data_IF_659436181276
#
_entry.id   IF_659436181276
#
_cell.length_a   1.000
_cell.length_b   1.000
_cell.length_c   1.000
_cell.angle_alpha   90.00
_cell.angle_beta   90.00
_cell.angle_gamma   90.00
#
_symmetry.space_group_name_H-M   'P 1'
#
loop_
_entity.id
_entity.type
_entity.pdbx_description
1 polymer ?
#
# COMPACT_ATOMS: atom_id res chain seq x y z
N UNK A 1 44.21 0.31 51.67
CA UNK A 1 43.94 0.58 49.90
C UNK A 1 43.52 -0.80 49.17
N UNK A 2 43.74 -2.22 49.15
CA UNK A 2 42.84 -3.00 48.69
C UNK A 2 41.40 -2.61 48.87
N UNK A 3 40.60 -2.63 49.71
CA UNK A 3 39.27 -2.53 50.00
C UNK A 3 38.33 -1.25 49.63
N UNK A 4 39.50 0.02 49.32
CA UNK A 4 39.04 1.09 48.66
C UNK A 4 39.07 1.18 47.18
N UNK A 5 39.79 0.63 46.54
CA UNK A 5 39.74 -0.05 45.24
C UNK A 5 39.03 -0.75 45.07
N UNK A 6 38.46 -1.64 45.32
CA UNK A 6 37.15 -2.71 45.40
C UNK A 6 35.92 -1.82 45.45
N UNK A 7 35.75 -0.87 45.94
CA UNK A 7 34.91 -0.10 46.06
C UNK A 7 34.62 0.86 44.79
N UNK A 8 35.93 1.66 44.84
CA UNK A 8 35.85 2.35 43.28
C UNK A 8 35.88 1.65 42.27
N UNK A 9 36.17 0.50 41.81
CA UNK A 9 35.74 -0.61 40.82
C UNK A 9 34.14 -1.15 40.90
N UNK A 10 33.41 -1.09 42.11
CA UNK A 10 32.06 -1.60 41.98
C UNK A 10 31.23 -0.32 41.98
N UNK A 11 31.88 1.41 42.20
CA UNK A 11 30.80 3.01 41.89
C UNK A 11 31.11 2.51 40.10
N UNK A 12 32.25 2.30 39.48
CA UNK A 12 32.05 2.51 37.94
C UNK A 12 31.94 1.64 37.06
N UNK A 13 31.19 0.44 37.58
CA UNK A 13 30.61 -0.36 36.90
C UNK A 13 28.66 -0.32 36.78
N UNK A 14 28.14 0.76 37.49
CA UNK A 14 26.89 1.39 37.88
C UNK A 14 26.51 2.68 36.87
N UNK A 15 27.77 2.84 36.24
CA UNK A 15 27.25 3.93 35.13
C UNK A 15 27.21 3.57 33.75
N UNK A 16 26.97 2.45 33.26
CA UNK A 16 26.34 1.91 32.07
C UNK A 16 25.60 1.23 31.96
N UNK A 17 24.83 1.41 32.47
CA UNK A 17 23.22 0.85 32.18
C UNK A 17 22.66 1.42 30.77
N UNK A 18 22.73 1.81 29.94
CA UNK A 18 21.73 2.04 28.33
C UNK A 18 20.39 1.49 28.54
N UNK A 19 19.72 1.91 29.18
CA UNK A 19 18.64 1.84 29.09
C UNK A 19 17.80 2.09 27.87
N UNK A 20 17.37 0.90 27.06
CA UNK A 20 17.13 0.85 26.04
C UNK A 20 15.11 1.71 26.16
N UNK A 21 15.65 2.77 25.92
CA UNK A 21 14.30 4.31 26.56
C UNK A 21 13.93 4.02 24.76
N UNK A 22 12.01 3.63 25.14
CA UNK A 22 11.20 4.14 23.85
C UNK A 22 11.69 5.02 23.34
N UNK A 23 11.74 5.06 22.07
CA UNK A 23 11.91 5.93 21.25
C UNK A 23 11.03 7.14 21.41
N UNK A 24 11.49 8.48 22.02
CA UNK A 24 10.34 9.18 21.62
C UNK A 24 10.44 10.70 20.82
N UNK A 25 9.39 11.12 20.04
CA UNK A 25 9.30 12.32 19.16
C UNK A 25 10.41 13.44 19.97
N UNK A 26 11.36 14.22 19.87
CA UNK A 26 11.58 14.22 17.89
C UNK A 26 12.14 12.71 17.01
N UNK A 27 12.68 11.75 18.60
CA UNK A 27 13.40 10.42 18.05
C UNK A 27 11.68 9.68 17.52
N UNK A 28 11.96 8.24 16.65
CA UNK A 28 11.29 8.02 16.18
C UNK A 28 11.77 6.32 15.29
N UNK A 29 11.29 4.94 15.27
CA UNK A 29 11.66 3.95 15.19
C UNK A 29 11.54 3.43 13.48
N UNK A 30 12.37 3.23 13.11
CA UNK A 30 11.89 2.37 11.41
C UNK A 30 12.64 0.89 11.47
N UNK A 31 11.64 0.03 11.55
CA UNK A 31 12.21 -1.57 11.13
C UNK A 31 11.59 -1.61 9.94
N UNK A 32 12.35 -3.01 9.19
CA UNK A 32 11.97 -3.84 8.16
C UNK A 32 11.52 -5.15 8.56
N UNK A 33 11.11 -6.03 8.43
CA UNK A 33 10.72 -7.44 8.76
C UNK A 33 10.63 -8.16 7.44
N UNK A 34 11.14 -8.18 6.37
CA UNK A 34 11.24 -8.35 5.03
C UNK A 34 9.89 -8.31 4.02
N UNK A 35 9.94 -8.62 3.11
CA UNK A 35 8.95 -8.53 1.96
C UNK A 35 8.46 -6.54 1.18
N UNK A 36 9.30 -6.10 1.59
CA UNK A 36 9.10 -4.60 1.63
C UNK A 36 8.19 -3.90 2.69
N UNK A 37 8.28 -4.35 3.35
CA UNK A 37 7.20 -3.79 4.66
C UNK A 37 8.32 -2.55 5.47
N UNK A 38 8.06 -1.47 5.74
CA UNK A 38 8.40 -0.55 6.53
C UNK A 38 7.66 -0.54 7.94
N UNK A 39 7.76 -0.61 8.92
CA UNK A 39 7.47 -0.44 10.12
C UNK A 39 7.67 1.42 10.65
N UNK A 40 7.14 1.88 10.85
CA UNK A 40 7.60 3.58 11.36
C UNK A 40 6.79 3.42 12.69
N UNK A 41 6.97 3.75 13.99
CA UNK A 41 6.61 3.53 15.24
C UNK A 41 7.10 4.69 16.05
N UNK A 42 6.51 5.83 16.88
CA UNK A 42 6.99 6.61 17.39
C UNK A 42 5.75 6.79 19.32
N UNK A 43 6.67 7.19 19.82
CA UNK A 43 5.96 7.48 21.50
C UNK A 43 5.34 9.13 20.84
N UNK A 44 4.76 10.20 20.99
CA UNK A 44 4.29 11.40 21.10
C UNK A 44 4.66 11.35 22.65
N UNK A 45 4.88 12.71 22.54
CA UNK A 45 4.81 12.69 24.69
C UNK A 45 5.17 14.99 24.53
N UNK A 46 4.75 14.96 23.12
CA UNK A 46 4.05 16.87 22.82
C UNK A 46 2.84 17.21 23.93
N UNK A 47 2.43 17.91 24.51
CA UNK A 47 1.95 18.51 24.87
C UNK A 47 0.28 19.01 24.08
N UNK A 48 0.28 19.23 23.03
CA UNK A 48 -0.13 19.27 22.09
C UNK A 48 0.36 19.02 20.70
N UNK A 49 -0.18 18.28 19.81
CA UNK A 49 -0.38 17.72 18.42
C UNK A 49 -1.46 17.72 17.49
N UNK A 50 -1.07 19.17 16.12
CA UNK A 50 -2.41 19.55 15.49
C UNK A 50 -2.01 18.18 14.11
N UNK A 51 -0.69 17.75 13.76
CA UNK A 51 -0.72 17.38 12.90
C UNK A 51 0.71 16.34 13.26
N UNK A 52 1.24 15.20 12.61
CA UNK A 52 1.87 14.32 12.17
C UNK A 52 1.76 13.73 10.64
N UNK A 53 2.78 13.87 9.72
CA UNK A 53 2.91 13.50 8.74
C UNK A 53 4.26 12.98 8.23
N UNK A 54 4.28 11.65 7.81
CA UNK A 54 5.41 10.61 7.58
C UNK A 54 5.51 10.96 6.09
N UNK A 55 7.08 11.56 6.14
CA UNK A 55 7.58 11.69 4.94
C UNK A 55 8.96 10.76 4.21
N UNK A 56 9.10 11.04 3.44
CA UNK A 56 9.72 9.19 2.60
C UNK A 56 10.59 10.00 1.43
N UNK A 57 11.79 9.86 1.65
CA UNK A 57 12.60 9.86 0.25
C UNK A 57 14.20 8.87 -0.16
N UNK A 58 14.27 8.93 -1.05
CA UNK A 58 15.43 8.21 -1.65
C UNK A 58 16.82 8.76 -0.97
N UNK A 59 16.73 10.02 -0.70
CA UNK A 59 18.19 11.13 -0.10
C UNK A 59 17.73 11.07 1.43
N UNK A 60 18.89 11.10 1.90
CA UNK A 60 18.52 11.21 3.60
C UNK A 60 18.38 12.72 3.94
N UNK A 61 18.39 13.85 2.87
CA UNK A 61 18.79 15.35 2.92
C UNK A 61 17.73 15.68 2.15
N UNK A 62 17.42 15.74 1.34
CA UNK A 62 16.69 16.22 0.29
C UNK A 62 15.62 15.33 -0.46
N UNK A 63 14.12 16.12 -0.93
CA UNK A 63 13.62 15.14 -1.60
C UNK A 63 11.99 14.38 -0.99
N UNK A 64 11.96 14.85 0.63
CA UNK A 64 10.99 14.02 0.92
C UNK A 64 9.77 14.72 0.50
N UNK A 65 8.52 13.42 0.56
CA UNK A 65 6.94 14.12 0.02
C UNK A 65 6.65 13.06 0.94
N UNK A 66 5.15 13.24 1.13
CA UNK A 66 4.54 12.97 2.36
C UNK A 66 3.86 11.98 2.07
N UNK A 67 4.13 10.70 2.49
CA UNK A 67 3.47 9.56 2.17
C UNK A 67 1.56 8.92 3.03
N UNK A 68 1.70 9.96 4.07
CA UNK A 68 0.78 9.43 5.35
C UNK A 68 0.74 10.88 5.93
N UNK A 69 -0.44 11.25 6.36
CA UNK A 69 -0.87 12.02 7.70
C UNK A 69 -1.97 11.24 8.83
N UNK A 70 -1.01 11.21 9.74
CA UNK A 70 -1.89 10.79 10.46
C UNK A 70 -3.22 11.10 11.29
N UNK A 71 -4.13 10.42 11.18
CA UNK A 71 -5.53 10.53 11.72
C UNK A 71 -5.63 11.21 12.64
N UNK A 72 -4.98 10.60 14.19
CA UNK A 72 -5.32 10.85 15.57
C UNK A 72 -3.48 10.90 15.63
N UNK A 73 -3.12 12.70 16.33
CA UNK A 73 -1.71 12.69 16.35
C UNK A 73 -1.70 12.99 18.10
N UNK A 74 -3.00 12.88 18.39
CA UNK A 74 -2.50 13.37 19.98
C UNK A 74 -2.35 11.69 20.95
N UNK A 75 -2.61 10.75 19.65
CA UNK A 75 -2.37 9.18 20.40
C UNK A 75 -0.88 9.18 20.88
N UNK A 76 -0.75 8.64 21.73
CA UNK A 76 0.75 8.67 23.31
C UNK A 76 1.71 8.05 22.26
N UNK A 77 0.99 6.59 21.88
CA UNK A 77 1.57 5.67 20.78
C UNK A 77 1.34 5.88 19.44
N UNK A 78 2.05 5.76 18.29
CA UNK A 78 1.38 5.06 16.90
C UNK A 78 2.23 5.02 16.25
N UNK A 79 2.03 4.56 15.11
CA UNK A 79 2.87 3.61 13.74
C UNK A 79 2.27 3.65 12.74
N UNK A 80 2.75 3.27 11.51
CA UNK A 80 2.47 3.21 10.48
C UNK A 80 3.20 1.74 9.86
N UNK A 81 2.53 1.26 8.58
CA UNK A 81 3.17 0.34 8.10
C UNK A 81 3.24 1.11 6.36
N UNK A 82 4.53 1.22 6.04
CA UNK A 82 4.51 1.41 4.54
C UNK A 82 4.73 0.27 3.86
N UNK A 83 3.65 -0.44 3.07
CA UNK A 83 3.74 -1.38 2.31
C UNK A 83 3.70 -0.82 1.10
N UNK A 84 4.06 0.23 0.33
CA UNK A 84 4.53 0.93 -0.73
C UNK A 84 5.90 0.84 -0.88
N UNK A 85 6.67 0.78 -0.44
CA UNK A 85 8.02 1.49 -0.27
C UNK A 85 8.48 0.15 -1.57
N UNK A 86 8.88 1.56 -2.48
CA UNK A 86 9.67 1.11 -3.95
C UNK A 86 11.07 0.10 -3.50
N UNK A 87 11.85 0.52 -2.92
CA UNK A 87 13.34 -0.06 -2.04
C UNK A 87 13.37 -0.32 -1.10
N UNK A 88 14.84 -0.82 -0.61
CA UNK A 88 15.50 -0.35 0.71
C UNK A 88 15.51 0.26 1.27
N UNK A 89 16.29 0.74 0.06
CA UNK A 89 16.72 2.09 0.40
C UNK A 89 16.66 3.28 0.59
N UNK A 90 15.47 3.44 1.64
CA UNK A 90 14.42 4.82 1.69
C UNK A 90 15.10 5.26 2.84
N UNK A 91 14.94 6.67 3.31
CA UNK A 91 15.05 7.22 4.22
C UNK A 91 13.49 7.97 4.37
N UNK A 92 13.14 7.97 5.97
CA UNK A 92 12.09 8.29 6.49
C UNK A 92 12.19 9.44 7.40
N UNK A 93 11.56 10.37 7.58
CA UNK A 93 11.42 11.36 8.38
C UNK A 93 10.11 11.50 8.88
N UNK A 94 9.76 12.56 9.57
CA UNK A 94 8.20 13.12 10.78
C UNK A 94 8.34 14.21 10.47
N UNK A 95 7.58 15.18 9.78
CA UNK A 95 7.14 16.23 10.11
C UNK A 95 5.88 16.42 11.24
N UNK A 96 6.42 17.18 12.48
CA UNK A 96 5.31 17.44 13.88
C UNK A 96 4.90 18.43 13.96
N UNK A 97 4.11 19.21 13.80
CA UNK A 97 2.97 20.27 14.01
C UNK A 97 2.31 20.22 15.15
N UNK A 98 3.17 21.25 15.77
CA UNK A 98 2.06 21.79 17.69
C UNK A 98 1.07 22.80 17.16
N UNK A 99 0.94 23.63 18.47
CA UNK A 99 0.12 24.75 18.24
C UNK A 99 1.05 26.03 18.25
N UNK A 100 0.02 26.77 17.52
CA UNK A 100 0.52 27.93 17.42
C UNK A 100 1.88 28.39 16.06
N UNK A 101 1.70 27.33 15.20
CA UNK A 101 2.58 27.50 14.07
C UNK A 101 3.76 26.60 14.92
N UNK A 102 4.12 26.15 15.55
CA UNK A 102 5.57 25.76 15.85
C UNK A 102 5.61 23.97 15.12
N UNK A 103 6.40 24.29 14.69
CA UNK A 103 6.58 22.52 13.98
C UNK A 103 8.13 22.19 13.97
N UNK A 104 8.17 20.38 13.77
CA UNK A 104 10.09 20.25 14.04
C UNK A 104 9.53 18.75 13.08
N UNK A 105 11.16 18.98 12.46
CA UNK A 105 11.34 17.90 11.43
C UNK A 105 12.30 16.97 12.51
N UNK A 106 11.85 15.66 12.19
CA UNK A 106 12.81 14.73 12.95
C UNK A 106 14.27 14.15 11.98
N UNK A 107 15.28 13.55 12.76
CA UNK A 107 16.24 13.50 12.14
C UNK A 107 15.89 12.45 10.81
N UNK A 108 16.73 11.99 9.79
CA UNK A 108 16.18 11.17 8.94
C UNK A 108 17.11 10.03 9.70
N UNK A 109 16.09 8.87 9.26
CA UNK A 109 16.18 7.64 9.66
C UNK A 109 15.87 6.35 8.86
N UNK A 110 17.03 5.40 8.27
CA UNK A 110 17.07 4.15 7.65
C UNK A 110 16.21 2.92 8.11
N UNK A 111 15.63 1.87 7.64
CA UNK A 111 14.55 1.21 7.90
C UNK A 111 15.96 -0.08 8.12
N UNK A 112 16.19 -0.88 9.78
CA UNK A 112 16.95 -1.76 9.91
C UNK A 112 15.95 -2.67 10.23
N UNK A 113 16.77 -4.23 10.17
CA UNK A 113 16.44 -5.23 10.67
C UNK A 113 15.99 -5.37 11.77
N UNK A 114 15.09 -6.11 12.19
CA UNK A 114 14.60 -6.24 13.46
C UNK A 114 14.68 -7.68 13.85
N UNK A 115 15.58 -8.00 14.26
CA UNK A 115 16.14 -8.93 15.20
C UNK A 115 16.13 -9.72 16.32
N UNK A 116 15.29 -8.90 16.80
CA UNK A 116 14.38 -9.33 18.17
C UNK A 116 12.61 -10.31 17.72
N UNK A 117 13.42 -11.95 18.03
CA UNK A 117 12.33 -12.72 18.77
C UNK A 117 11.29 -12.26 19.31
N UNK A 118 9.95 -11.89 18.82
CA UNK A 118 8.56 -11.96 19.62
C UNK A 118 8.69 -13.10 19.84
N UNK A 119 8.72 -13.36 21.62
CA UNK A 119 8.04 -13.83 21.83
C UNK A 119 6.39 -13.84 22.60
N UNK A 120 5.96 -14.33 21.91
CA UNK A 120 4.22 -14.41 21.88
C UNK A 120 3.78 -14.77 23.12
N UNK A 121 4.03 -13.95 24.30
CA UNK A 121 3.34 -14.61 25.31
C UNK A 121 2.27 -15.00 25.38
N UNK A 122 1.28 -15.92 25.14
CA UNK A 122 0.56 -16.36 24.71
C UNK A 122 -0.14 -16.42 26.46
N UNK A 123 -0.18 -15.99 27.50
CA UNK A 123 -0.74 -15.93 28.80
C UNK A 123 -2.19 -16.32 28.73
N UNK A 124 -2.53 -17.27 28.17
CA UNK A 124 -4.36 -17.73 27.65
C UNK A 124 -4.28 -19.19 28.04
N UNK A 125 -4.51 -19.72 29.13
CA UNK A 125 -4.40 -21.55 29.38
C UNK A 125 -3.63 -22.09 29.06
N UNK A 126 -3.05 -22.53 30.65
CA UNK A 126 -2.28 -23.87 30.72
C UNK A 126 -3.27 -24.19 32.11
N UNK A 127 -3.88 -24.94 32.13
CA UNK A 127 -4.44 -25.89 32.70
C UNK A 127 -3.44 -27.30 32.98
N UNK A 128 -3.25 -26.81 34.51
CA UNK A 128 -1.85 -27.88 35.03
C UNK A 128 -2.54 -29.72 34.41
N UNK A 129 -1.16 -30.10 34.07
CA UNK A 129 -1.42 -31.66 33.89
C UNK A 129 -0.80 -32.23 35.52
N UNK A 130 -1.66 -32.65 35.98
CA UNK A 130 -0.89 -33.83 37.20
C UNK A 130 -0.50 -34.76 36.38
N UNK A 131 0.68 -35.12 37.71
CA UNK A 131 1.45 -36.10 37.02
C UNK A 131 2.80 -35.79 36.60
N UNK A 132 3.87 -35.55 37.72
CA UNK A 132 5.08 -35.99 37.39
C UNK A 132 5.34 -36.47 38.44
N UNK A 133 5.06 -37.93 38.49
CA UNK A 133 6.19 -38.73 39.21
C UNK A 133 7.46 -38.06 39.64
N UNK A 134 8.03 -37.43 40.27
CA UNK A 134 9.49 -37.03 40.79
C UNK A 134 10.22 -38.83 41.00
N UNK A 135 11.44 -38.60 40.09
CA UNK A 135 12.21 -39.49 40.12
C UNK A 135 13.66 -39.04 40.84
N UNK A 136 13.64 -39.48 42.13
CA UNK A 136 15.48 -39.32 42.52
C UNK A 136 16.38 -40.27 42.01
N UNK A 137 16.83 -39.74 40.92
CA UNK A 137 18.08 -40.76 40.70
C UNK A 137 18.92 -40.28 41.35
N UNK A 138 19.50 -41.83 42.13
CA UNK A 138 20.50 -41.93 43.28
C UNK A 138 21.85 -41.47 42.00
N UNK A 139 22.77 -41.63 42.50
CA UNK A 139 24.37 -41.34 41.64
C UNK A 139 24.97 -42.84 41.66
N UNK A 140 24.97 -43.46 40.15
CA UNK A 140 26.67 -43.84 39.72
C UNK A 140 25.64 -44.56 38.48
N UNK A 141 26.14 -43.65 37.32
CA UNK A 141 25.92 -44.54 35.94
C UNK A 141 27.25 -44.19 35.08
N UNK A 142 27.85 -45.31 34.48
CA UNK A 142 28.87 -45.30 33.71
C UNK A 142 28.86 -44.88 32.14
N UNK A 143 29.29 -44.17 31.38
CA UNK A 143 29.43 -43.71 30.25
C UNK A 143 29.06 -44.10 29.21
N UNK A 144 29.13 -45.10 28.91
CA UNK A 144 28.61 -46.21 28.07
C UNK A 144 26.68 -46.45 28.37
N UNK A 145 26.21 -46.47 29.14
CA UNK A 145 24.80 -46.28 29.41
C UNK A 145 24.19 -45.28 29.24
N UNK A 146 24.92 -43.97 29.19
CA UNK A 146 24.36 -42.42 28.91
C UNK A 146 24.00 -42.63 27.49
N UNK A 147 24.84 -43.53 26.94
CA UNK A 147 24.88 -43.27 25.17
C UNK A 147 23.97 -44.09 24.59
N UNK A 148 23.48 -45.29 24.92
CA UNK A 148 22.46 -45.75 24.92
C UNK A 148 21.31 -45.44 24.94
N UNK A 149 21.06 -44.50 26.04
CA UNK A 149 19.24 -43.74 26.93
C UNK A 149 19.28 -42.87 25.84
N UNK A 150 20.33 -41.79 25.44
CA UNK A 150 20.23 -41.01 24.67
C UNK A 150 20.15 -41.41 22.87
N UNK A 151 20.14 -42.58 22.32
CA UNK A 151 20.00 -42.82 21.36
C UNK A 151 18.63 -43.42 21.04
N UNK A 152 17.98 -43.95 22.58
CA UNK A 152 16.71 -43.56 22.79
C UNK A 152 15.80 -42.77 22.96
N UNK A 153 16.03 -41.78 23.26
CA UNK A 153 15.47 -40.53 23.51
C UNK A 153 15.68 -39.36 22.86
N UNK A 154 15.93 -39.67 21.73
CA UNK A 154 15.83 -38.49 20.79
C UNK A 154 14.38 -38.34 20.91
N UNK A 155 14.24 -36.57 21.14
CA UNK A 155 12.83 -36.21 21.44
C UNK A 155 12.36 -36.32 20.00
N UNK A 156 11.34 -37.27 19.72
CA UNK A 156 10.26 -37.02 18.72
C UNK A 156 10.07 -35.65 18.61
N UNK A 157 10.66 -34.79 17.63
CA UNK A 157 9.95 -33.05 17.58
C UNK A 157 8.45 -33.75 17.06
N UNK A 158 7.37 -33.44 18.09
CA UNK A 158 6.19 -33.11 18.38
C UNK A 158 6.25 -31.93 17.16
N UNK A 159 5.57 -31.45 15.89
CA UNK A 159 5.42 -30.59 15.07
C UNK A 159 4.27 -29.87 16.01
N UNK A 160 4.60 -29.48 16.78
CA UNK A 160 3.15 -28.38 17.17
C UNK A 160 2.16 -27.88 16.23
N UNK A 161 0.89 -28.59 15.64
CA UNK A 161 0.32 -28.17 14.82
C UNK A 161 0.22 -26.47 14.26
N UNK A 162 1.04 -25.93 13.30
CA UNK A 162 0.85 -24.15 13.72
C UNK A 162 -0.97 -24.21 13.47
N UNK A 163 -1.15 -23.29 14.75
CA UNK A 163 -2.29 -23.06 14.18
C UNK A 163 -3.25 -22.49 13.33
N UNK A 164 -4.09 -23.29 12.60
CA UNK A 164 -4.86 -23.18 11.09
C UNK A 164 -5.59 -21.71 11.31
N UNK A 165 -5.09 -20.81 10.25
CA UNK A 165 -5.55 -19.81 9.67
C UNK A 165 -6.34 -19.52 9.23
N UNK A 166 -7.26 -18.75 9.25
CA UNK A 166 -8.44 -18.61 8.59
C UNK A 166 -9.07 -17.24 7.81
N UNK A 167 -9.73 -17.12 6.83
CA UNK A 167 -9.57 -15.47 6.02
C UNK A 167 -11.26 -15.96 5.99
N UNK A 168 -11.89 -14.71 6.26
CA UNK A 168 -12.59 -14.05 5.65
C UNK A 168 -12.90 -13.43 4.47
N UNK A 169 -13.65 -13.93 3.24
CA UNK A 169 -14.31 -13.41 2.09
C UNK A 169 -15.51 -12.51 2.21
N UNK A 170 -15.34 -11.49 2.15
CA UNK A 170 -16.64 -10.44 2.14
C UNK A 170 -16.58 -9.46 0.95
N UNK A 171 -18.25 -9.52 0.38
CA UNK A 171 -18.59 -9.12 -0.83
C UNK A 171 -18.98 -7.79 -0.04
N UNK A 172 -18.69 -6.36 0.06
CA UNK A 172 -19.35 -5.65 0.51
C UNK A 172 -18.90 -5.65 2.08
N UNK A 173 -20.66 -5.37 2.72
CA UNK A 173 -20.45 -5.75 3.84
C UNK A 173 -20.89 -7.69 4.68
N UNK A 174 -21.51 -8.27 2.91
CA UNK A 174 -22.22 -9.58 3.19
C UNK A 174 -20.41 -10.74 3.61
N UNK A 175 -20.27 -11.43 4.56
CA UNK A 175 -19.25 -12.29 4.33
C UNK A 175 -20.15 -14.08 3.25
N UNK A 176 -19.15 -14.15 2.59
CA UNK A 176 -19.57 -14.84 1.69
C UNK A 176 -18.40 -16.33 1.49
N UNK A 177 -17.64 -16.07 2.48
CA UNK A 177 -16.87 -17.60 2.74
C UNK A 177 -15.95 -17.53 3.49
N UNK A 178 -15.57 -18.41 4.52
CA UNK A 178 -14.73 -18.30 5.14
C UNK A 178 -13.08 -19.60 4.81
N UNK A 179 -12.16 -19.27 4.25
CA UNK A 179 -11.16 -20.47 3.84
C UNK A 179 -10.22 -20.04 4.33
N UNK A 180 -9.35 -22.15 4.81
CA UNK A 180 -8.21 -21.81 5.25
C UNK A 180 -7.07 -21.64 4.34
N UNK A 181 -5.99 -21.20 5.25
CA UNK A 181 -4.62 -20.56 4.57
C UNK A 181 -4.10 -21.40 3.47
N UNK A 182 -4.37 -22.65 3.60
CA UNK A 182 -3.54 -23.70 2.66
C UNK A 182 -4.62 -23.43 1.66
N UNK A 183 -5.62 -23.07 1.27
CA UNK A 183 -6.85 -22.95 0.38
C UNK A 183 -6.63 -21.83 -0.41
N UNK A 184 -5.97 -20.63 0.23
CA UNK A 184 -6.09 -19.27 -0.01
C UNK A 184 -5.07 -18.81 -1.73
N UNK A 185 -4.26 -19.74 -1.86
CA UNK A 185 -3.89 -19.73 -3.26
C UNK A 185 -4.87 -20.03 -4.05
N UNK A 186 -5.55 -21.32 -4.04
CA UNK A 186 -6.48 -21.48 -5.30
C UNK A 186 -7.53 -20.78 -5.55
N UNK A 187 -7.82 -20.07 -4.25
CA UNK A 187 -8.87 -19.35 -4.16
C UNK A 187 -8.60 -17.84 -5.10
N UNK A 188 -7.37 -17.72 -4.69
CA UNK A 188 -6.58 -16.45 -5.34
C UNK A 188 -6.83 -16.61 -6.73
N UNK A 189 -6.21 -17.65 -7.36
CA UNK A 189 -6.01 -18.21 -8.72
C UNK A 189 -7.54 -18.21 -9.37
N UNK A 190 -8.22 -18.35 -8.66
CA UNK A 190 -9.85 -18.56 -9.49
C UNK A 190 -10.07 -17.12 -9.51
N UNK A 191 -10.02 -16.38 -8.53
CA UNK A 191 -10.67 -14.71 -8.19
C UNK A 191 -9.96 -14.22 -9.66
N UNK A 192 -9.04 -14.42 -9.79
CA UNK A 192 -7.94 -13.93 -10.86
C UNK A 192 -8.29 -14.06 -12.07
N UNK A 193 -8.53 -15.76 -12.38
CA UNK A 193 -8.47 -16.40 -14.02
C UNK A 193 -9.97 -16.16 -14.27
N UNK A 194 -11.02 -16.69 -13.60
CA UNK A 194 -12.75 -17.14 -13.32
C UNK A 194 -13.51 -15.83 -13.51
N UNK A 195 -13.10 -14.92 -12.80
CA UNK A 195 -13.20 -13.30 -12.14
C UNK A 195 -12.74 -12.27 -12.50
N UNK A 196 -13.23 -10.74 -13.22
CA UNK A 196 -12.56 -9.92 -13.22
C UNK A 196 -12.57 -9.49 -12.07
N UNK A 197 -12.91 -9.67 -11.18
CA UNK A 197 -12.95 -9.26 -9.66
C UNK A 197 -11.57 -8.61 -8.46
N UNK A 198 -11.21 -8.01 -8.30
CA UNK A 198 -9.70 -7.48 -7.53
C UNK A 198 -9.99 -8.09 -6.14
N UNK A 199 -9.12 -8.36 -5.18
CA UNK A 199 -9.24 -9.04 -4.36
C UNK A 199 -7.94 -7.93 -3.78
N UNK A 200 -9.04 -7.13 -2.14
CA UNK A 200 -7.97 -6.15 -1.10
C UNK A 200 -8.13 -7.15 -0.06
N UNK A 201 -7.18 -6.68 1.02
CA UNK A 201 -6.89 -7.32 2.33
C UNK A 201 -7.27 -6.15 2.90
N UNK A 202 -8.36 -6.36 4.00
CA UNK A 202 -9.16 -5.35 4.85
C UNK A 202 -8.42 -5.79 6.61
N UNK A 203 -7.32 -6.24 6.44
CA UNK A 203 -6.95 -7.04 7.60
C UNK A 203 -5.99 -7.40 7.79
N UNK A 204 -5.48 -8.35 8.32
CA UNK A 204 -4.68 -9.93 8.31
C UNK A 204 -5.41 -11.24 8.44
N UNK A 205 -6.57 -10.95 8.40
CA UNK A 205 -7.97 -12.11 7.88
C UNK A 205 -8.77 -12.02 7.11
N UNK A 206 -9.18 -10.69 6.75
CA UNK A 206 -10.04 -10.16 6.13
C UNK A 206 -9.68 -10.18 4.73
N UNK A 207 -10.36 -10.34 3.36
CA UNK A 207 -10.26 -10.28 2.02
C UNK A 207 -11.08 -9.90 1.77
N UNK A 208 -11.40 -8.59 1.13
CA UNK A 208 -12.60 -8.00 -0.21
C UNK A 208 -12.64 -8.37 -0.94
N UNK A 209 -13.42 -8.89 -1.79
CA UNK A 209 -13.84 -8.87 -2.91
C UNK A 209 -14.09 -7.89 -3.56
N UNK A 210 -13.35 -6.93 -4.61
CA UNK A 210 -14.26 -5.74 -5.15
C UNK A 210 -14.81 -6.39 -6.73
N UNK A 211 -15.73 -6.11 -6.65
CA UNK A 211 -16.90 -6.62 -8.19
C UNK A 211 -15.45 -5.68 -9.03
N UNK A 212 -15.61 -6.19 -10.51
CA UNK A 212 -15.02 -5.79 -11.60
C UNK A 212 -15.84 -4.15 -11.83
N UNK A 213 -15.67 -3.51 -12.27
CA UNK A 213 -16.27 -2.02 -12.28
C UNK A 213 -15.90 -1.64 -13.87
N UNK A 214 -16.47 -2.13 -14.81
CA UNK A 214 -16.04 -1.91 -16.05
C UNK A 214 -15.38 -0.08 -16.37
N UNK A 215 -14.11 0.44 -16.43
CA UNK A 215 -13.78 1.41 -16.60
C UNK A 215 -14.16 1.89 -18.29
N UNK A 216 -15.13 2.91 -18.50
CA UNK A 216 -15.50 3.31 -19.97
C UNK A 216 -14.11 4.05 -20.18
N UNK A 217 -13.17 3.52 -21.04
CA UNK A 217 -12.03 3.93 -21.80
C UNK A 217 -12.55 4.28 -22.78
N UNK A 218 -12.30 5.84 -22.98
CA UNK A 218 -12.95 6.65 -24.18
C UNK A 218 -11.79 6.05 -25.27
N UNK A 219 -12.60 5.69 -26.64
CA UNK A 219 -11.97 5.47 -27.54
C UNK A 219 -12.31 7.08 -28.71
N UNK A 220 -11.77 7.34 -29.17
CA UNK A 220 -11.92 8.20 -30.29
C UNK A 220 -11.93 7.76 -31.51
N UNK A 221 -12.77 8.42 -32.40
CA UNK A 221 -13.77 8.22 -33.51
C UNK A 221 -12.22 7.92 -34.26
N UNK A 222 -12.53 6.96 -35.76
CA UNK A 222 -11.77 7.12 -36.63
C UNK A 222 -11.67 8.03 -37.65
N UNK A 223 -13.02 8.35 -37.88
CA UNK A 223 -13.06 9.68 -38.44
C UNK A 223 -13.17 10.80 -37.89
N UNK A 224 -13.22 11.69 -36.79
CA UNK A 224 -12.55 12.88 -36.19
C UNK A 224 -12.13 12.36 -34.94
N UNK A 225 -11.13 12.91 -34.80
CA UNK A 225 -10.22 12.93 -33.75
C UNK A 225 -9.38 14.57 -32.96
N UNK A 226 -8.67 14.15 -32.28
CA UNK A 226 -8.24 15.11 -31.57
C UNK A 226 -6.77 15.22 -31.76
N UNK A 227 -5.93 15.97 -32.55
CA UNK A 227 -4.38 15.68 -32.87
C UNK A 227 -3.83 15.94 -32.07
N UNK A 228 -2.30 15.57 -31.52
CA UNK A 228 -1.07 15.67 -30.73
C UNK A 228 -1.03 17.43 -30.33
N UNK A 229 -1.33 18.05 -31.32
CA UNK A 229 -1.44 19.84 -31.48
C UNK A 229 -2.79 20.36 -30.42
N UNK A 230 -3.92 19.54 -30.59
CA UNK A 230 -4.98 20.23 -29.92
C UNK A 230 -5.93 20.52 -31.14
N UNK A 231 -5.73 20.37 -32.24
CA UNK A 231 -6.59 20.61 -33.43
C UNK A 231 -7.54 19.13 -33.82
N UNK A 232 -8.59 19.51 -35.02
CA UNK A 232 -9.39 18.24 -35.01
C UNK A 232 -9.22 18.11 -36.12
N UNK A 233 -8.71 17.18 -36.45
CA UNK A 233 -8.36 16.52 -37.70
C UNK A 233 -9.87 15.64 -38.35
N UNK A 234 -10.25 15.59 -39.64
CA UNK A 234 -11.73 15.06 -40.01
C UNK A 234 -10.94 14.05 -40.94
N UNK A 235 -10.87 12.64 -40.72
CA UNK A 235 -10.58 11.77 -42.18
C UNK A 235 -11.45 11.03 -42.77
N UNK A 236 -12.19 11.70 -43.99
CA UNK A 236 -12.47 10.56 -44.58
C UNK A 236 -12.63 10.00 -46.11
N UNK A 237 -11.87 9.03 -46.32
CA UNK A 237 -10.89 8.79 -47.13
C UNK A 237 -12.30 8.50 -48.80
N UNK A 238 -13.27 8.37 -48.79
CA UNK A 238 -14.44 8.85 -49.74
C UNK A 238 -14.89 9.69 -49.71
N UNK A 239 -14.23 11.19 -49.46
CA UNK A 239 -14.93 12.01 -49.26
C UNK A 239 -15.18 12.97 -50.23
N UNK A 240 -14.23 12.26 -51.57
CA UNK A 240 -14.76 12.66 -53.20
C UNK A 240 -16.10 11.48 -53.91
N UNK A 241 -16.59 11.00 -53.35
CA UNK A 241 -17.58 9.87 -53.82
C UNK A 241 -18.85 10.56 -52.88
N UNK A 242 -18.64 10.82 -52.16
CA UNK A 242 -20.00 10.78 -50.89
C UNK A 242 -20.04 12.54 -50.58
N UNK A 243 -21.14 12.68 -50.25
CA UNK A 243 -20.90 13.87 -49.61
C UNK A 243 -21.68 13.52 -47.95
N UNK A 244 -20.00 13.89 -47.71
CA UNK A 244 -20.31 14.22 -46.05
C UNK A 244 -20.43 15.69 -45.52
N UNK A 245 -21.33 15.79 -44.47
CA UNK A 245 -21.50 16.92 -43.90
C UNK A 245 -21.19 16.55 -41.69
N UNK A 246 -20.77 17.54 -41.43
CA UNK A 246 -20.49 17.20 -39.85
C UNK A 246 -21.12 18.59 -38.79
N UNK A 247 -22.17 17.89 -38.14
CA UNK A 247 -22.45 18.94 -36.85
C UNK A 247 -21.99 19.28 -35.50
N UNK A 248 -20.76 20.11 -35.02
CA UNK A 248 -20.18 20.27 -34.35
C UNK A 248 -21.28 21.01 -32.44
N UNK A 249 -21.62 19.99 -31.41
CA UNK A 249 -21.96 20.80 -30.44
C UNK A 249 -21.12 20.75 -28.94
N UNK A 250 -21.69 21.18 -28.21
CA UNK A 250 -20.96 21.49 -27.11
C UNK A 250 -21.04 20.07 -25.57
N UNK A 251 -20.46 19.92 -24.96
CA UNK A 251 -20.80 18.97 -24.05
C UNK A 251 -21.91 18.92 -23.32
N UNK A 252 -23.35 20.02 -22.88
CA UNK A 252 -24.25 20.10 -23.33
C UNK A 252 -25.39 20.14 -24.53
N UNK A 253 -24.55 19.37 -25.55
CA UNK A 253 -25.52 19.08 -26.63
C UNK A 253 -25.91 20.80 -27.35
N UNK A 254 -25.33 21.74 -27.59
CA UNK A 254 -25.83 23.11 -27.96
C UNK A 254 -24.83 23.14 -29.01
N UNK A 255 -25.54 23.40 -30.63
CA UNK A 255 -25.32 23.63 -31.31
C UNK A 255 -23.84 24.71 -31.11
N UNK A 256 -22.58 23.82 -32.25
CA UNK A 256 -21.66 25.54 -32.36
C UNK A 256 -21.64 25.76 -33.35
N UNK A 257 -21.03 25.03 -34.77
CA UNK A 257 -21.26 24.88 -35.78
C UNK A 257 -21.24 24.17 -36.63
N UNK A 258 -21.55 23.86 -38.18
CA UNK A 258 -21.72 22.51 -38.87
C UNK A 258 -20.59 22.98 -40.60
N UNK A 259 -20.44 21.77 -41.15
CA UNK A 259 -19.40 22.11 -42.14
C UNK A 259 -20.76 21.24 -43.13
N UNK A 260 -21.35 21.89 -43.96
CA UNK A 260 -22.39 20.80 -44.50
C UNK A 260 -21.81 20.27 -45.91
N UNK A 261 -20.31 20.50 -46.28
CA UNK A 261 -19.70 19.58 -47.53
C UNK A 261 -18.23 19.45 -47.08
N UNK A 262 -17.79 17.77 -46.93
CA UNK A 262 -16.36 17.76 -46.68
C UNK A 262 -16.05 17.45 -48.25
N UNK A 263 -15.28 18.36 -49.02
CA UNK A 263 -14.69 17.74 -50.50
C UNK A 263 -13.76 17.04 -50.08
N UNK A 264 -12.23 17.34 -49.25
CA UNK A 264 -11.36 16.74 -48.93
C UNK A 264 -11.47 15.55 -48.09
N UNK A 265 -10.04 14.44 -48.74
CA UNK A 265 -10.33 12.94 -47.55
C UNK A 265 -9.11 13.22 -46.40
N UNK A 266 -8.98 14.36 -46.13
CA UNK A 266 -8.26 14.71 -44.41
C UNK A 266 -8.61 16.44 -44.59
N UNK A 267 -9.34 16.58 -43.61
CA UNK A 267 -9.53 18.13 -43.20
C UNK A 267 -9.10 18.61 -41.82
N UNK A 268 -8.61 19.81 -41.64
CA UNK A 268 -7.80 19.99 -39.97
C UNK A 268 -9.01 21.42 -39.99
N UNK A 269 -9.00 21.46 -38.28
CA UNK A 269 -9.92 22.25 -37.92
C UNK A 269 -9.18 23.11 -36.65
N UNK A 270 -9.02 24.00 -36.56
CA UNK A 270 -8.01 24.40 -35.92
C UNK A 270 -8.92 24.90 -34.37
N UNK A 271 -8.52 24.35 -33.52
CA UNK A 271 -9.11 24.18 -31.78
C UNK A 271 -9.04 25.59 -31.69
N UNK A 272 -8.85 26.66 -32.12
CA UNK A 272 -9.50 28.15 -31.86
C UNK A 272 -11.11 27.67 -32.39
N UNK A 273 -11.22 27.42 -33.33
CA UNK A 273 -13.09 27.48 -33.53
C UNK A 273 -14.12 26.76 -32.58
N UNK A 274 -13.67 26.07 -31.21
CA UNK A 274 -14.14 25.61 -30.08
C UNK A 274 -14.49 26.29 -29.02
N UNK A 275 -13.72 27.48 -28.90
CA UNK A 275 -13.90 28.30 -27.88
C UNK A 275 -12.97 27.80 -26.59
N UNK A 276 -13.07 26.47 -26.07
CA UNK A 276 -12.66 26.55 -24.91
C UNK A 276 -11.98 25.14 -24.75
N UNK A 277 -11.26 24.71 -23.93
CA UNK A 277 -10.83 23.59 -23.67
C UNK A 277 -11.73 22.84 -23.05
N UNK A 278 -11.96 21.09 -23.54
CA UNK A 278 -13.22 20.35 -23.20
C UNK A 278 -13.85 19.42 -24.19
N UNK A 279 -14.72 18.52 -23.34
CA UNK A 279 -15.18 17.98 -24.42
C UNK A 279 -16.70 18.12 -25.09
N UNK A 280 -16.68 17.67 -27.06
CA UNK A 280 -17.60 18.19 -27.32
C UNK A 280 -17.65 17.31 -28.24
N UNK A 281 -19.30 17.02 -28.59
CA UNK A 281 -19.96 16.05 -29.38
C UNK A 281 -19.52 16.53 -31.05
N UNK A 282 -19.62 15.35 -31.90
CA UNK A 282 -20.59 15.76 -33.14
C UNK A 282 -21.65 14.63 -33.75
N UNK A 283 -21.88 14.69 -34.67
CA UNK A 283 -22.73 13.68 -35.76
C UNK A 283 -22.24 14.29 -37.06
N UNK A 284 -21.80 13.05 -37.34
CA UNK A 284 -21.43 12.79 -38.75
C UNK A 284 -22.38 12.15 -39.58
N UNK A 285 -22.50 12.61 -40.85
CA UNK A 285 -23.58 12.24 -41.87
C UNK A 285 -22.41 11.91 -43.41
N UNK A 286 -23.47 11.02 -43.64
CA UNK A 286 -22.78 10.74 -45.17
C UNK A 286 -24.36 10.20 -46.37
N UNK A 287 -24.32 10.96 -47.01
CA UNK A 287 -25.29 11.17 -47.96
C UNK A 287 -26.55 11.48 -47.39
N UNK A 288 -26.97 12.53 -46.25
CA UNK A 288 -28.00 12.62 -45.56
C UNK A 288 -28.32 11.95 -44.10
N UNK A 289 -27.37 10.72 -44.53
CA UNK A 289 -27.49 9.31 -43.34
C UNK A 289 -26.98 9.81 -42.56
N UNK A 290 -26.88 9.26 -41.00
CA UNK A 290 -26.17 9.75 -39.77
C UNK A 290 -25.20 8.56 -39.69
N UNK A 291 -24.24 8.64 -40.33
CA UNK A 291 -23.42 7.54 -39.91
C UNK A 291 -22.31 7.34 -38.91
N UNK A 292 -22.20 8.59 -37.89
CA UNK A 292 -21.48 8.01 -36.36
C UNK A 292 -22.14 9.22 -35.77
N UNK A 293 -22.26 8.99 -34.10
CA UNK A 293 -22.61 10.14 -33.13
C UNK A 293 -21.12 9.87 -32.37
N UNK A 294 -20.42 10.82 -32.00
CA UNK A 294 -19.32 10.33 -31.27
C UNK A 294 -19.09 11.77 -30.32
N UNK A 295 -18.10 11.73 -29.44
CA UNK A 295 -17.27 12.76 -28.83
C UNK A 295 -15.95 12.91 -29.12
N UNK A 296 -14.67 13.83 -28.64
CA UNK A 296 -13.47 14.37 -28.87
C UNK A 296 -13.26 15.50 -27.57
N UNK A 297 -11.99 15.49 -27.15
CA UNK A 297 -11.84 16.03 -26.20
C UNK A 297 -10.89 17.21 -26.92
N UNK A 298 -10.77 18.46 -26.52
CA UNK A 298 -9.88 19.64 -26.75
C UNK A 298 -8.94 19.65 -25.43
N UNK A 299 -7.72 19.99 -25.69
CA UNK A 299 -6.75 19.76 -24.37
C UNK A 299 -6.66 21.44 -24.28
N UNK A 300 -6.49 21.77 -22.72
CA UNK A 300 -5.83 23.48 -22.88
C UNK A 300 -4.72 23.49 -22.83
N UNK A 301 -4.40 24.74 -23.52
CA UNK A 301 -3.06 25.62 -23.97
C UNK A 301 -2.45 25.21 -22.15
#
# INVERSE_FOLDING_TARGET
MRKLAALLLILTCTLFTTSWAQEVLPDFTVVTKGNKKVIISWTNNYPVTTQISIQRSKDSTKGFATILSVADPTAQQNGIVDGKAPDANLFYRLFVVQDNGKFVFTKSKRPFWDTARVVVNNKLTQQTPENARRVIISESVTPKQAEEIKETLQPAVVKVPEPEKFFFVKKRDTLVATINAKDLKKFRDSIVTRTKDTIAFAGADTILLKPFVPKEVFKPSKFIYTEKDGNVTISLPNATIHHYSVKFFDEKSVPLFDISEVKESSLLIDKVNFLRSGWYKFELYEDGKLKEKHKFFIPRD
#
